data_IF_692412501486
#
_entry.id   IF_692412501486
#
_cell.length_a   1.000
_cell.length_b   1.000
_cell.length_c   1.000
_cell.angle_alpha   90.00
_cell.angle_beta   90.00
_cell.angle_gamma   90.00
#
_symmetry.space_group_name_H-M   'P 1'
#
loop_
_entity.id
_entity.type
_entity.pdbx_description
1 polymer ?
#
# COMPACT_ATOMS: atom_id res chain seq x y z
N UNK A 1 -2.56 12.48 -5.52
CA UNK A 1 -1.50 12.16 -4.67
C UNK A 1 -0.26 10.91 -5.26
N UNK A 2 0.49 10.76 -4.67
CA UNK A 2 1.58 9.39 -5.54
C UNK A 2 1.02 8.42 -4.90
N UNK A 3 1.02 7.17 -5.18
CA UNK A 3 0.57 5.84 -5.27
C UNK A 3 2.09 5.47 -4.19
N UNK A 4 1.91 5.20 -2.94
CA UNK A 4 2.58 4.90 -1.84
C UNK A 4 3.47 3.79 -2.23
N UNK A 5 3.22 2.93 -3.44
CA UNK A 5 3.72 1.68 -4.11
C UNK A 5 4.54 1.69 -5.00
N UNK A 6 3.76 2.20 -6.14
CA UNK A 6 4.15 2.23 -7.28
C UNK A 6 4.43 3.82 -7.97
N UNK A 7 4.55 4.84 -7.51
CA UNK A 7 4.89 6.06 -7.16
C UNK A 7 4.22 6.39 -8.18
N UNK A 8 3.01 5.93 -9.29
CA UNK A 8 2.12 6.66 -10.03
C UNK A 8 1.11 7.31 -9.77
N UNK A 9 0.43 8.12 -10.35
CA UNK A 9 -1.04 9.00 -9.96
C UNK A 9 -1.79 8.14 -9.39
N UNK A 10 -2.51 8.20 -8.28
CA UNK A 10 -3.09 7.78 -7.56
C UNK A 10 -4.13 8.56 -6.53
N UNK A 11 -5.38 8.13 -6.23
CA UNK A 11 -6.29 9.21 -5.80
C UNK A 11 -6.12 8.26 -4.49
N UNK A 12 -6.63 9.19 -3.26
CA UNK A 12 -6.87 8.75 -1.52
C UNK A 12 -8.08 9.19 -2.02
N UNK A 13 -9.36 8.38 -1.14
CA UNK A 13 -10.47 7.74 -0.98
C UNK A 13 -10.90 8.47 0.59
N UNK A 14 -9.99 8.07 1.35
CA UNK A 14 -10.31 8.06 2.82
C UNK A 14 -8.73 8.67 3.78
N UNK A 15 -8.89 9.58 4.14
CA UNK A 15 -7.60 9.59 4.80
C UNK A 15 -8.12 9.52 6.56
N UNK A 16 -7.66 7.96 6.96
CA UNK A 16 -8.29 8.47 8.70
C UNK A 16 -7.11 8.25 9.87
N UNK A 17 -7.31 8.57 11.31
CA UNK A 17 -6.51 8.29 11.95
C UNK A 17 -5.43 7.50 11.92
N UNK A 18 -5.93 6.35 11.54
CA UNK A 18 -5.48 4.94 11.20
C UNK A 18 -4.39 5.10 10.32
N UNK A 19 -4.66 5.50 9.00
CA UNK A 19 -3.50 5.17 7.59
C UNK A 19 -4.36 5.83 6.20
N UNK A 20 -4.46 5.27 5.21
CA UNK A 20 -4.43 6.38 4.14
C UNK A 20 -5.61 5.01 3.36
N UNK A 21 -6.61 5.35 2.84
CA UNK A 21 -7.34 4.73 1.65
C UNK A 21 -6.60 4.93 0.08
N UNK A 22 -6.12 4.40 -0.72
CA UNK A 22 -5.11 4.30 -1.94
C UNK A 22 -5.56 3.94 -3.15
N UNK A 23 -6.79 4.63 -3.92
CA UNK A 23 -7.24 4.11 -5.49
C UNK A 23 -6.29 4.18 -6.45
N UNK A 24 -5.30 2.92 -6.78
CA UNK A 24 -4.02 3.59 -7.63
C UNK A 24 -4.60 2.38 -9.24
N UNK A 25 -4.73 3.48 -10.30
CA UNK A 25 -4.92 2.59 -11.14
C UNK A 25 -4.05 1.63 -12.14
N UNK A 26 -2.82 1.00 -11.46
CA UNK A 26 -1.79 0.32 -11.07
C UNK A 26 -2.13 -0.51 -10.24
N UNK A 27 -2.10 0.07 -9.24
CA UNK A 27 -1.65 -1.50 -7.97
C UNK A 27 -3.16 -1.47 -7.49
N UNK A 28 -4.52 -1.03 -7.55
CA UNK A 28 -6.04 -1.24 -7.27
C UNK A 28 -6.07 -0.63 -5.82
N UNK A 29 -7.11 -1.22 -5.17
CA UNK A 29 -7.41 -0.16 -3.88
C UNK A 29 -7.23 -0.88 -2.87
N UNK A 30 -6.27 -0.13 -1.81
CA UNK A 30 -5.91 -0.64 -0.72
C UNK A 30 -5.48 0.54 0.38
N UNK A 31 -5.43 0.08 1.38
CA UNK A 31 -4.93 0.87 2.68
C UNK A 31 -3.92 0.64 3.04
N UNK A 32 -2.93 1.12 3.50
CA UNK A 32 -1.74 1.82 4.20
C UNK A 32 -1.96 2.07 5.64
N UNK A 33 -1.28 1.50 6.78
CA UNK A 33 -1.43 2.03 7.96
C UNK A 33 -0.50 3.31 8.26
N UNK A 34 -1.24 3.97 9.37
CA UNK A 34 -0.32 5.41 9.48
C UNK A 34 1.35 5.10 10.08
N UNK A 35 1.53 3.40 10.71
CA UNK A 35 3.08 3.20 11.37
C UNK A 35 3.79 3.09 10.05
N UNK A 36 2.83 2.11 9.24
CA UNK A 36 4.21 2.08 8.02
C UNK A 36 4.32 3.54 7.32
N UNK A 37 3.26 4.34 6.79
CA UNK A 37 3.41 6.04 6.39
C UNK A 37 4.41 5.92 7.23
N UNK A 38 4.57 6.55 8.09
CA UNK A 38 5.75 6.98 9.45
C UNK A 38 6.78 6.60 9.10
N UNK A 39 7.29 5.17 8.74
CA UNK A 39 8.33 4.46 7.99
C UNK A 39 8.78 4.94 7.00
N UNK A 40 7.92 5.48 6.08
CA UNK A 40 8.18 5.25 4.62
C UNK A 40 9.07 6.70 4.68
N UNK A 41 9.32 7.83 5.77
CA UNK A 41 10.37 8.43 4.89
C UNK A 41 11.76 8.01 4.62
N UNK A 42 12.41 7.89 3.84
CA UNK A 42 14.00 7.56 3.42
C UNK A 42 13.37 6.13 3.37
N UNK A 43 12.08 5.72 2.96
CA UNK A 43 12.34 4.13 2.72
C UNK A 43 11.19 3.80 1.25
N UNK A 44 11.55 3.29 0.56
CA UNK A 44 10.02 2.70 -0.37
C UNK A 44 9.60 1.25 -0.36
N UNK A 45 8.58 1.18 -0.69
CA UNK A 45 7.79 -0.32 -0.68
C UNK A 45 8.59 -1.10 -1.83
N UNK A 46 8.79 -2.20 -1.49
CA UNK A 46 9.26 -3.34 -2.88
C UNK A 46 8.13 -3.11 -3.66
N UNK A 47 7.83 -2.90 -4.60
CA UNK A 47 6.33 -2.08 -5.86
C UNK A 47 5.99 -3.99 -6.38
N UNK A 48 7.09 -4.57 -6.88
CA UNK A 48 6.44 -5.87 -6.88
C UNK A 48 5.72 -6.67 -6.43
N UNK A 49 6.80 -6.93 -5.10
CA UNK A 49 6.38 -7.71 -4.64
C UNK A 49 4.85 -6.94 -3.33
N UNK A 50 4.89 -5.89 -3.45
CA UNK A 50 4.13 -5.32 -2.57
C UNK A 50 2.61 -5.48 -3.71
N UNK A 51 2.76 -5.43 -4.93
CA UNK A 51 1.87 -5.81 -5.86
C UNK A 51 1.47 -7.37 -5.68
N UNK A 52 2.38 -7.88 -6.01
CA UNK A 52 1.55 -9.37 -5.62
C UNK A 52 1.05 -10.01 -4.73
N UNK A 53 1.37 -9.12 -3.44
CA UNK A 53 0.57 -9.23 -1.91
C UNK A 53 -0.38 -9.10 -1.99
N UNK A 54 -0.98 -7.28 -2.85
CA UNK A 54 -2.07 -7.06 -2.86
C UNK A 54 -3.34 -7.92 -3.84
N UNK A 55 -2.90 -8.19 -4.54
CA UNK A 55 -3.85 -9.68 -5.83
C UNK A 55 -4.18 -10.52 -4.60
N UNK A 56 -3.09 -11.24 -3.93
CA UNK A 56 -3.59 -12.51 -3.58
C UNK A 56 -4.11 -12.05 -2.12
N UNK A 57 -4.22 -10.91 -1.34
CA UNK A 57 -5.15 -11.03 -0.40
C UNK A 57 -6.54 -10.79 -0.93
N UNK A 58 -6.92 -9.91 -1.74
CA UNK A 58 -8.08 -9.98 -2.61
C UNK A 58 -8.28 -11.57 -3.50
N UNK A 59 -7.95 -12.15 -4.16
CA UNK A 59 -7.56 -13.41 -4.42
C UNK A 59 -8.08 -14.39 -3.13
N UNK A 60 -7.99 -14.31 -2.09
CA UNK A 60 -7.89 -14.89 -1.09
C UNK A 60 -9.56 -14.48 -0.18
N UNK A 61 -9.41 -12.90 -0.10
CA UNK A 61 -10.26 -12.21 0.47
C UNK A 61 -11.15 -11.69 -0.22
N UNK A 62 -12.25 -11.83 -1.74
CA UNK A 62 -12.98 -10.97 -2.25
C UNK A 62 -14.23 -10.08 -1.60
N UNK A 63 -13.87 -8.99 -1.71
CA UNK A 63 -14.60 -7.60 -1.34
C UNK A 63 -14.11 -7.28 0.03
N UNK A 64 -13.57 -7.54 0.82
CA UNK A 64 -12.00 -6.88 1.48
C UNK A 64 -11.16 -5.85 0.89
N UNK A 65 -10.92 -4.91 1.28
CA UNK A 65 -9.80 -3.93 1.54
C UNK A 65 -8.34 -4.35 2.42
N UNK A 66 -7.50 -4.64 1.02
CA UNK A 66 -5.91 -5.08 1.35
C UNK A 66 -5.65 -3.95 2.45
N UNK A 67 -4.86 -4.08 3.25
CA UNK A 67 -4.06 -3.40 4.30
C UNK A 67 -2.74 -3.74 4.21
N UNK A 68 -1.82 -2.89 4.40
CA UNK A 68 -0.12 -2.65 4.36
C UNK A 68 -0.11 -2.53 5.55
N UNK A 69 0.33 -2.77 6.64
CA UNK A 69 0.48 -2.87 7.75
C UNK A 69 2.05 -2.90 8.11
N UNK A 70 2.66 -3.12 9.48
CA UNK A 70 3.98 -3.12 10.16
C UNK A 70 4.08 -4.71 10.29
N UNK A 71 2.88 -5.67 9.93
CA UNK A 71 3.60 -7.08 9.78
C UNK A 71 3.74 -7.64 8.56
N UNK A 72 2.96 -6.63 7.02
CA UNK A 72 3.33 -7.92 6.14
C UNK A 72 3.72 -6.61 4.98
N UNK A 73 4.52 -5.47 5.81
CA UNK A 73 4.88 -4.21 4.82
C UNK A 73 6.68 -4.97 4.14
N UNK A 74 6.08 -4.64 2.90
CA UNK A 74 7.01 -5.33 2.17
C UNK A 74 8.50 -4.00 1.43
N UNK A 75 9.72 -4.00 2.25
CA UNK A 75 10.25 -2.48 1.74
C UNK A 75 11.03 -3.37 0.66
N UNK A 76 11.94 -2.12 0.08
CA UNK A 76 12.76 -2.85 -0.84
C UNK A 76 14.19 -2.32 -0.46
N UNK A 77 15.06 -3.10 -1.00
CA UNK A 77 16.33 -3.29 -0.59
C UNK A 77 16.73 -2.15 -0.49
N UNK A 78 17.34 -1.64 0.59
CA UNK A 78 19.06 -0.06 0.41
C UNK A 78 19.66 -1.10 -0.19
N UNK A 79 19.66 -0.16 -1.73
CA UNK A 79 20.88 -0.01 -2.05
C UNK A 79 22.13 0.58 -1.99
#
# INVERSE_FOLDING_TARGET
MKCVNCLGEARTIDAQMNGIDINCPNCGHFSVSASVLRQRPGRSLDAEKTRVFLHNELDINPGHLPVINSENVIWAPTG
#
